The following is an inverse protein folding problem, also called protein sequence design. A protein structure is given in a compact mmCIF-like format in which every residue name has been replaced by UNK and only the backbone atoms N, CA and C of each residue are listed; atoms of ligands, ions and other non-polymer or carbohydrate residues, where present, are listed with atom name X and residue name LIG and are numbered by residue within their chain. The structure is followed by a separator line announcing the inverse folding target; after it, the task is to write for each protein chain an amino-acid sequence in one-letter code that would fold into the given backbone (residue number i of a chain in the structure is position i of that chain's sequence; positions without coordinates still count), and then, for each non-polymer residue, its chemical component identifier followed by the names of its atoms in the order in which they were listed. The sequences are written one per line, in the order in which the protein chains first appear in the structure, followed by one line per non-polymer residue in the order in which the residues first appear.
data_IF_065244758354
#
_entry.id   IF_065244758354
#
_cell.length_a   1.000
_cell.length_b   1.000
_cell.length_c   1.000
_cell.angle_alpha   90.00
_cell.angle_beta   90.00
_cell.angle_gamma   90.00
#
_symmetry.space_group_name_H-M   'P 1'
#
loop_
_entity.id
_entity.type
_entity.pdbx_description
1 polymer ?
#
# COMPACT_ATOMS: atom_id res chain seq x y z
N UNK A 1 23.79 11.54 -27.55
CA UNK A 1 22.70 10.35 -27.79
C UNK A 1 21.29 10.61 -26.86
N UNK A 2 20.27 10.89 -27.68
CA UNK A 2 19.15 10.94 -26.92
C UNK A 2 18.84 10.45 -25.42
N UNK A 3 18.87 10.76 -24.59
CA UNK A 3 18.13 10.64 -23.29
C UNK A 3 16.80 9.67 -23.55
N UNK A 4 16.95 8.21 -23.45
CA UNK A 4 15.80 7.68 -23.25
C UNK A 4 14.96 7.61 -22.69
N UNK A 5 13.52 8.09 -23.09
CA UNK A 5 12.72 8.72 -22.06
C UNK A 5 12.41 7.11 -21.14
N UNK A 6 12.48 6.85 -19.97
CA UNK A 6 12.15 5.78 -19.58
C UNK A 6 12.17 5.82 -18.31
N UNK A 7 11.08 5.20 -17.64
CA UNK A 7 10.59 5.72 -15.49
C UNK A 7 11.17 4.40 -15.21
N UNK A 8 11.71 4.49 -14.40
CA UNK A 8 12.70 3.07 -13.54
C UNK A 8 11.98 3.21 -11.98
N UNK A 9 11.26 2.71 -11.64
CA UNK A 9 10.46 2.33 -10.24
C UNK A 9 10.82 0.98 -9.58
N UNK A 10 11.11 1.45 -7.93
CA UNK A 10 11.21 0.36 -7.05
C UNK A 10 10.70 0.04 -6.10
N UNK A 11 10.13 -0.93 -5.45
CA UNK A 11 9.09 -1.48 -4.44
C UNK A 11 10.15 -2.36 -3.72
N UNK A 12 10.41 -2.00 -2.26
CA UNK A 12 10.48 -2.93 -1.05
C UNK A 12 9.19 -3.39 -0.31
N UNK A 13 9.17 -4.49 -1.20
CA UNK A 13 8.06 -5.21 -0.18
C UNK A 13 8.71 -6.43 0.55
N UNK A 14 8.41 -6.96 1.52
CA UNK A 14 8.83 -8.04 2.61
C UNK A 14 9.27 -9.12 2.18
N UNK A 15 8.38 -9.64 1.33
CA UNK A 15 8.68 -11.02 0.53
C UNK A 15 9.68 -10.64 -0.95
N UNK A 16 9.58 -9.64 -1.52
CA UNK A 16 10.21 -9.18 -2.77
C UNK A 16 10.44 -8.27 -3.35
N UNK A 17 11.38 -7.52 -2.93
CA UNK A 17 11.90 -6.03 -3.64
C UNK A 17 11.89 -6.20 -5.63
N UNK A 18 11.25 -5.70 -6.09
CA UNK A 18 10.46 -5.57 -7.33
C UNK A 18 10.78 -4.22 -8.03
N UNK A 19 11.55 -4.41 -9.04
CA UNK A 19 12.28 -3.51 -10.00
C UNK A 19 11.22 -3.25 -11.38
N UNK A 20 10.77 -2.25 -11.67
CA UNK A 20 10.32 -2.15 -12.85
C UNK A 20 10.75 -1.29 -13.83
N UNK A 21 10.43 -1.29 -14.83
CA UNK A 21 10.96 -0.24 -16.26
C UNK A 21 9.74 0.12 -17.04
N UNK A 22 9.71 1.50 -17.34
CA UNK A 22 8.42 1.61 -18.16
C UNK A 22 9.07 2.78 -18.90
N UNK A 23 8.17 3.19 -20.58
CA UNK A 23 8.13 4.13 -21.15
C UNK A 23 6.88 4.68 -21.79
N UNK A 24 6.96 6.39 -21.07
CA UNK A 24 5.66 6.97 -21.58
C UNK A 24 5.24 7.16 -22.84
N UNK A 25 4.40 7.00 -23.69
CA UNK A 25 4.28 6.86 -25.19
C UNK A 25 3.53 8.17 -25.03
N UNK A 26 3.15 8.93 -26.68
CA UNK A 26 2.62 10.34 -26.73
C UNK A 26 1.45 9.98 -26.47
N UNK A 27 0.61 9.18 -26.09
CA UNK A 27 -1.00 9.15 -25.75
C UNK A 27 -1.08 9.21 -24.66
N UNK A 28 0.14 9.27 -23.54
CA UNK A 28 -0.29 8.72 -22.11
C UNK A 28 0.07 7.69 -21.40
N UNK A 29 0.08 7.02 -21.99
CA UNK A 29 0.03 5.23 -21.98
C UNK A 29 1.35 5.15 -21.30
N UNK A 30 1.81 3.38 -20.54
CA UNK A 30 3.02 3.40 -20.56
C UNK A 30 3.00 2.41 -20.75
N UNK A 31 4.66 2.10 -21.44
CA UNK A 31 4.62 0.59 -21.81
C UNK A 31 5.93 -0.23 -21.06
N UNK A 32 5.36 -1.12 -20.33
CA UNK A 32 6.41 -1.89 -19.22
C UNK A 32 7.71 -2.56 -20.28
N UNK A 33 9.20 -2.53 -20.02
CA UNK A 33 9.73 -2.64 -20.80
C UNK A 33 10.60 -3.71 -19.86
N UNK A 34 10.68 -3.53 -19.21
CA UNK A 34 11.30 -4.59 -17.98
C UNK A 34 10.35 -4.95 -16.59
N UNK A 35 10.50 -5.95 -16.11
CA UNK A 35 10.55 -6.58 -14.83
C UNK A 35 11.66 -7.19 -13.51
N UNK A 36 11.85 -6.86 -13.08
CA UNK A 36 12.91 -7.50 -11.94
C UNK A 36 12.32 -8.05 -10.42
N UNK A 37 12.32 -8.76 -10.32
CA UNK A 37 12.25 -9.34 -8.71
C UNK A 37 13.42 -10.11 -8.56
N UNK A 38 13.63 -9.94 -6.78
CA UNK A 38 14.45 -10.37 -5.94
C UNK A 38 13.52 -10.71 -4.53
N UNK A 39 14.21 -11.91 -4.22
CA UNK A 39 13.92 -12.32 -2.58
C UNK A 39 14.66 -10.74 -1.67
N UNK A 40 13.45 -10.61 -0.80
CA UNK A 40 14.00 -9.35 0.01
C UNK A 40 14.00 -10.16 1.59
N UNK A 41 12.87 -11.19 1.90
CA UNK A 41 12.41 -11.72 2.61
C UNK A 41 13.64 -11.82 4.19
N UNK A 42 14.64 -11.95 3.93
CA UNK A 42 15.97 -11.98 4.85
C UNK A 42 16.16 -10.51 5.59
N UNK A 43 16.15 -9.57 4.91
CA UNK A 43 16.71 -8.19 4.73
C UNK A 43 15.44 -7.14 4.81
N UNK A 44 14.27 -7.24 4.29
CA UNK A 44 13.01 -6.22 4.48
C UNK A 44 12.25 -6.83 5.42
N UNK A 45 11.70 -6.09 6.35
CA UNK A 45 10.72 -7.13 7.60
C UNK A 45 10.19 -6.09 7.71
N UNK A 46 8.57 -6.50 7.35
CA UNK A 46 7.24 -5.70 7.68
C UNK A 46 7.65 -4.12 6.91
N UNK A 47 8.04 -4.25 5.87
CA UNK A 47 8.26 -3.11 4.75
C UNK A 47 9.75 -2.23 5.19
N UNK A 48 10.18 -2.61 5.96
CA UNK A 48 11.08 -1.57 6.01
C UNK A 48 12.42 -2.48 6.33
N UNK A 49 13.66 -1.30 5.82
CA UNK A 49 15.16 -1.64 5.87
C UNK A 49 15.28 -2.51 7.35
N UNK A 50 15.91 -4.22 7.28
CA UNK A 50 16.28 -4.67 8.20
C UNK A 50 17.97 -4.64 7.97
N UNK A 51 18.35 -5.02 6.95
CA UNK A 51 20.01 -5.16 6.85
C UNK A 51 19.90 -4.56 5.61
N UNK A 52 20.97 -3.39 5.89
CA UNK A 52 21.14 -2.01 4.94
C UNK A 52 21.99 -2.74 4.21
N UNK A 53 23.16 -3.38 4.32
CA UNK A 53 24.32 -4.15 3.43
C UNK A 53 23.49 -5.00 2.43
N UNK A 54 22.50 -5.53 2.86
CA UNK A 54 21.80 -7.06 2.03
C UNK A 54 21.21 -6.09 1.06
N UNK A 55 20.10 -5.12 1.57
CA UNK A 55 19.33 -4.27 0.87
C UNK A 55 20.14 -3.29 -0.41
N UNK A 56 21.39 -2.81 0.05
CA UNK A 56 21.96 -1.97 -1.01
C UNK A 56 22.54 -3.07 -2.08
N UNK A 57 22.66 -4.48 -1.67
CA UNK A 57 23.16 -5.13 -2.54
C UNK A 57 22.07 -5.47 -3.50
N UNK A 58 20.92 -5.62 -3.10
CA UNK A 58 19.94 -6.27 -4.14
C UNK A 58 19.38 -4.76 -4.72
N UNK A 59 19.19 -3.90 -4.25
CA UNK A 59 18.81 -2.67 -5.22
C UNK A 59 19.99 -2.73 -6.56
N UNK A 60 21.24 -2.93 -5.80
CA UNK A 60 22.44 -2.93 -6.81
C UNK A 60 22.12 -4.09 -7.93
N UNK A 61 21.59 -4.94 -7.38
CA UNK A 61 21.40 -6.15 -8.22
C UNK A 61 19.95 -5.94 -9.11
N UNK A 62 19.17 -5.28 -9.03
CA UNK A 62 18.09 -4.80 -9.65
C UNK A 62 18.16 -4.10 -10.44
N UNK A 63 18.94 -2.85 -10.39
CA UNK A 63 19.69 -1.34 -10.81
C UNK A 63 20.50 -2.33 -12.63
N UNK A 64 21.44 -3.43 -11.96
CA UNK A 64 22.33 -3.61 -13.01
C UNK A 64 21.30 -4.36 -14.21
N UNK A 65 20.39 -5.50 -13.23
CA UNK A 65 19.77 -6.28 -14.48
C UNK A 65 18.64 -5.32 -15.36
N UNK A 66 18.13 -4.78 -14.47
CA UNK A 66 17.35 -3.30 -15.64
C UNK A 66 18.02 -2.67 -16.48
N UNK A 67 19.67 -2.58 -16.22
CA UNK A 67 20.40 -1.74 -17.39
C UNK A 67 20.53 -2.55 -18.16
N UNK A 68 20.90 -3.95 -18.21
CA UNK A 68 21.35 -4.89 -18.75
C UNK A 68 19.99 -5.32 -20.11
N UNK A 69 18.53 -5.16 -19.47
CA UNK A 69 17.56 -5.47 -20.30
C UNK A 69 17.54 -4.38 -21.39
N UNK A 70 17.09 -2.94 -20.72
CA UNK A 70 16.97 -1.51 -21.39
C UNK A 70 18.26 -1.28 -22.22
N UNK A 71 19.34 -1.91 -21.82
CA UNK A 71 21.14 -1.37 -22.58
C UNK A 71 21.27 0.09 -22.30
N UNK A 72 20.84 0.39 -21.45
CA UNK A 72 21.00 1.90 -20.92
C UNK A 72 21.35 1.99 -19.39
N UNK A 73 21.76 3.00 -18.86
CA UNK A 73 22.33 3.66 -17.51
C UNK A 73 21.07 3.92 -16.74
N UNK A 74 21.03 3.22 -16.09
CA UNK A 74 20.04 4.11 -14.78
C UNK A 74 20.71 5.03 -13.56
N UNK A 75 20.72 6.24 -13.50
CA UNK A 75 21.40 7.18 -12.34
C UNK A 75 20.19 7.08 -11.53
N UNK A 76 18.51 7.25 -11.84
CA UNK A 76 17.85 7.67 -11.08
C UNK A 76 16.42 6.60 -11.17
N UNK A 77 15.65 6.83 -10.10
CA UNK A 77 14.84 6.04 -9.63
C UNK A 77 13.77 6.40 -8.90
N UNK A 78 12.53 6.02 -9.25
CA UNK A 78 11.26 6.30 -8.20
C UNK A 78 11.05 5.38 -7.19
N UNK A 79 11.31 5.93 -6.03
CA UNK A 79 10.50 4.53 -5.01
C UNK A 79 9.26 4.81 -4.24
N UNK A 80 8.90 3.29 -3.92
CA UNK A 80 7.73 3.50 -3.18
C UNK A 80 8.13 3.00 -2.03
N UNK A 81 7.43 4.03 -0.65
CA UNK A 81 7.78 4.03 0.48
C UNK A 81 6.60 3.54 1.42
N UNK A 82 6.56 2.42 1.71
CA UNK A 82 5.55 1.49 2.87
C UNK A 82 6.32 1.19 3.62
N UNK A 83 5.30 0.02 4.41
CA UNK A 83 5.42 -0.58 5.99
C UNK A 83 5.39 0.05 7.04
N UNK A 84 5.85 -0.60 8.20
CA UNK A 84 5.44 -0.24 9.25
C UNK A 84 5.93 0.65 10.11
N UNK A 85 5.05 1.47 10.98
CA UNK A 85 4.68 2.89 11.99
C UNK A 85 4.36 3.87 10.43
N UNK A 86 4.14 3.93 9.39
CA UNK A 86 3.48 4.40 8.85
C UNK A 86 1.77 4.58 9.27
N UNK A 87 1.55 6.04 9.57
CA UNK A 87 0.65 6.22 9.89
C UNK A 87 -0.01 7.88 9.22
N UNK A 88 -1.69 8.05 9.39
CA UNK A 88 -2.10 9.57 9.49
C UNK A 88 -2.35 9.81 10.82
N UNK A 89 -1.99 11.02 10.86
CA UNK A 89 -2.40 11.79 11.93
C UNK A 89 -3.21 12.91 11.92
N UNK A 90 -4.31 13.56 12.32
CA UNK A 90 -5.04 14.60 12.12
C UNK A 90 -4.21 16.10 12.97
N UNK A 91 -3.96 16.88 12.09
CA UNK A 91 -3.66 18.14 12.57
C UNK A 91 -4.57 19.55 12.15
N UNK A 92 -4.76 20.07 13.01
CA UNK A 92 -5.41 21.20 13.22
C UNK A 92 -4.99 23.04 13.00
N UNK A 93 -4.78 23.62 11.87
CA UNK A 93 -4.00 25.40 12.49
C UNK A 93 -5.61 26.11 12.37
N UNK A 94 -5.17 27.29 13.34
CA UNK A 94 -6.57 28.41 12.89
C UNK A 94 -5.79 29.26 12.39
N UNK A 95 -6.11 30.09 12.08
CA UNK A 95 -6.01 31.37 11.92
C UNK A 95 -7.31 32.42 12.64
N UNK A 96 -7.48 33.58 12.93
CA UNK A 96 -8.10 33.88 13.29
C UNK A 96 -7.93 35.72 12.38
N UNK A 97 -8.76 35.88 11.60
CA UNK A 97 -8.91 36.99 11.03
C UNK A 97 -9.82 38.48 11.29
N UNK A 98 -9.06 39.34 12.24
CA UNK A 98 -9.57 40.27 12.64
C UNK A 98 -10.58 41.51 11.80
N UNK A 99 -11.56 41.54 11.37
CA UNK A 99 -12.42 42.14 11.27
C UNK A 99 -13.25 41.43 9.46
N UNK A 100 -12.93 40.19 9.64
CA UNK A 100 -13.70 39.67 8.42
C UNK A 100 -13.01 39.87 7.01
N UNK A 101 -11.97 39.30 7.20
CA UNK A 101 -11.28 39.48 5.83
C UNK A 101 -11.76 38.22 4.75
N UNK A 102 -11.33 38.77 3.71
CA UNK A 102 -11.46 37.84 2.69
C UNK A 102 -10.44 36.86 2.34
N UNK A 103 -10.18 35.56 2.50
CA UNK A 103 -9.34 34.38 2.33
C UNK A 103 -8.45 34.57 1.01
N UNK A 104 -7.24 34.69 1.12
CA UNK A 104 -6.29 34.56 -0.04
C UNK A 104 -6.00 33.63 -0.05
N UNK A 105 -4.88 33.41 -0.75
CA UNK A 105 -4.09 31.95 -1.70
C UNK A 105 -3.12 31.73 -0.21
N UNK A 106 -2.49 32.58 -0.29
CA UNK A 106 -1.44 33.62 0.37
C UNK A 106 -1.73 32.57 2.01
N UNK A 107 -3.04 33.12 2.56
CA UNK A 107 -3.38 32.56 3.53
C UNK A 107 -3.93 30.94 3.92
N UNK A 108 -3.71 30.50 2.98
CA UNK A 108 -4.05 29.06 2.58
C UNK A 108 -2.74 28.71 2.83
N UNK A 109 -1.74 28.88 1.69
CA UNK A 109 -0.36 28.15 1.59
C UNK A 109 0.45 28.67 3.26
N UNK A 110 -0.08 29.62 3.79
CA UNK A 110 0.87 29.69 5.13
C UNK A 110 0.26 28.78 6.48
N UNK A 111 -1.50 28.29 6.42
CA UNK A 111 -1.81 27.17 7.42
C UNK A 111 -0.91 25.79 6.79
N UNK A 112 -0.80 25.53 5.49
CA UNK A 112 -0.15 24.80 4.98
C UNK A 112 1.70 24.53 5.48
N UNK A 113 2.07 25.41 5.42
CA UNK A 113 3.51 26.16 5.68
C UNK A 113 3.51 25.92 7.46
N UNK A 114 2.98 26.24 8.17
CA UNK A 114 3.11 25.76 9.58
C UNK A 114 2.83 24.49 9.57
N UNK A 115 1.84 23.96 9.08
CA UNK A 115 1.35 22.34 9.33
C UNK A 115 2.69 21.56 8.72
N UNK A 116 3.50 22.00 7.43
CA UNK A 116 4.94 20.97 7.23
C UNK A 116 5.59 20.80 8.53
N UNK A 117 5.96 22.50 8.77
CA UNK A 117 6.83 22.83 9.88
C UNK A 117 6.61 22.16 11.17
N UNK A 118 5.59 21.41 11.55
CA UNK A 118 4.73 20.68 12.84
C UNK A 118 5.98 19.51 13.02
N UNK A 119 6.47 19.18 14.35
CA UNK A 119 7.34 18.34 15.06
C UNK A 119 6.65 17.24 15.25
N UNK A 120 7.40 15.96 15.00
CA UNK A 120 6.52 14.55 15.60
C UNK A 120 8.13 14.30 16.09
N UNK A 121 7.96 13.69 17.51
CA UNK A 121 8.87 13.06 18.20
C UNK A 121 9.32 11.84 17.07
N UNK A 122 10.70 11.57 16.67
CA UNK A 122 11.49 10.73 16.26
C UNK A 122 10.54 10.28 15.20
N UNK A 123 10.02 11.08 14.12
CA UNK A 123 9.51 11.10 12.91
C UNK A 123 9.64 11.83 12.09
N UNK A 124 9.60 11.90 10.52
CA UNK A 124 9.13 12.62 9.55
C UNK A 124 7.83 12.78 8.86
N UNK A 125 7.17 14.05 8.66
CA UNK A 125 6.23 14.05 7.77
C UNK A 125 6.61 13.69 6.10
N UNK A 126 6.06 12.44 5.76
CA UNK A 126 6.35 12.39 4.85
C UNK A 126 5.63 12.84 3.35
N UNK A 127 4.44 12.97 3.92
CA UNK A 127 2.86 13.57 3.17
C UNK A 127 2.18 14.36 3.75
N UNK A 128 1.29 15.10 3.15
CA UNK A 128 0.36 15.97 4.15
C UNK A 128 -1.14 16.09 3.14
N UNK A 129 -1.70 15.23 3.22
CA UNK A 129 -3.06 15.35 2.37
C UNK A 129 -4.15 16.63 3.34
N UNK A 130 -4.28 17.20 2.00
CA UNK A 130 -5.28 18.49 2.67
C UNK A 130 -7.11 17.80 2.92
N UNK A 131 -7.57 17.98 3.98
CA UNK A 131 -8.62 18.09 4.71
C UNK A 131 -9.71 19.57 3.98
N UNK A 132 -11.27 19.18 3.92
CA UNK A 132 -11.63 20.58 4.28
C UNK A 132 -11.21 21.24 5.20
N UNK A 133 -11.18 22.82 4.43
CA UNK A 133 -11.33 23.93 5.17
C UNK A 133 -12.47 24.42 6.25
N UNK A 134 -12.03 24.77 7.39
CA UNK A 134 -13.58 25.52 8.02
C UNK A 134 -13.68 26.99 8.24
N UNK A 135 -14.52 27.41 7.55
CA UNK A 135 -14.49 29.17 7.25
C UNK A 135 -15.44 29.29 8.43
N UNK A 136 -14.89 29.91 9.61
CA UNK A 136 -16.29 30.31 10.68
C UNK A 136 -16.99 28.91 11.08
N UNK A 137 -18.28 28.51 11.04
CA UNK A 137 -18.81 27.27 10.93
C UNK A 137 -19.02 26.25 10.08
N UNK A 138 -18.22 26.66 8.90
CA UNK A 138 -18.94 25.78 7.46
C UNK A 138 -17.85 25.07 7.17
N UNK A 139 -17.71 23.91 6.61
CA UNK A 139 -16.91 23.61 5.58
C UNK A 139 -16.75 23.58 4.14
N UNK A 140 -15.27 24.05 3.41
CA UNK A 140 -15.22 23.89 2.36
C UNK A 140 -13.71 23.59 1.67
N UNK A 141 -14.00 22.88 0.60
CA UNK A 141 -12.76 22.56 -0.06
C UNK A 141 -12.09 23.45 -0.34
N UNK A 142 -12.27 24.58 -0.49
CA UNK A 142 -11.69 25.71 -1.45
C UNK A 142 -12.00 26.52 -0.59
N UNK A 143 -11.44 28.10 0.28
CA UNK A 143 -12.29 28.71 1.11
C UNK A 143 -11.65 29.78 0.37
N UNK A 144 -11.08 29.72 -0.44
CA UNK A 144 -10.34 31.75 -1.31
C UNK A 144 -11.68 32.42 -2.12
N UNK A 145 -11.30 33.45 -1.89
CA UNK A 145 -12.22 34.07 -1.42
C UNK A 145 -13.42 34.57 -0.61
N UNK A 146 -13.84 33.92 0.25
CA UNK A 146 -15.22 33.70 1.37
C UNK A 146 -14.16 34.63 2.33
N UNK A 147 -15.36 35.32 3.06
CA UNK A 147 -15.13 36.42 4.07
C UNK A 147 -15.58 35.74 5.11
N UNK A 148 -14.01 35.46 5.90
CA UNK A 148 -14.72 35.20 7.71
C UNK A 148 -13.80 35.16 8.51
N UNK A 149 -13.66 35.14 10.14
CA UNK A 149 -13.44 35.97 11.12
C UNK A 149 -12.41 34.93 11.54
N UNK A 150 -12.70 33.76 11.19
CA UNK A 150 -11.95 32.31 11.70
C UNK A 150 -11.98 31.56 10.27
N UNK A 151 -10.14 31.22 9.84
CA UNK A 151 -10.15 29.96 8.95
C UNK A 151 -9.36 29.00 9.78
N UNK A 152 -9.77 27.86 9.92
CA UNK A 152 -9.32 26.49 10.18
C UNK A 152 -8.64 25.97 8.51
N UNK A 153 -7.50 25.51 8.62
CA UNK A 153 -6.92 24.33 8.16
C UNK A 153 -6.86 23.43 8.67
N UNK A 154 -7.47 21.57 8.20
CA UNK A 154 -7.79 20.29 8.76
C UNK A 154 -6.14 19.55 7.94
N UNK A 155 -5.78 18.95 7.97
CA UNK A 155 -4.83 18.41 7.61
C UNK A 155 -4.56 16.72 8.03
N UNK A 156 -3.60 16.13 7.02
CA UNK A 156 -4.03 14.51 7.79
C UNK A 156 -2.15 14.22 6.98
N UNK A 157 -1.59 14.30 8.34
CA UNK A 157 -0.42 14.44 8.24
C UNK A 157 0.31 13.02 8.14
N UNK A 158 0.94 12.17 7.25
CA UNK A 158 1.51 11.13 7.05
C UNK A 158 2.79 11.08 7.89
N UNK A 159 2.86 10.42 8.40
CA UNK A 159 4.02 10.15 9.39
C UNK A 159 5.25 8.82 9.25
N UNK A 160 6.60 8.93 9.47
CA UNK A 160 7.07 7.64 9.51
C UNK A 160 8.10 7.90 10.36
N UNK A 161 8.94 6.81 10.72
CA UNK A 161 10.16 6.99 11.73
C UNK A 161 10.74 7.26 10.90
N UNK A 162 12.05 8.26 11.30
CA UNK A 162 12.60 9.18 10.90
C UNK A 162 13.79 8.27 10.87
N UNK A 163 14.49 7.14 11.82
CA UNK A 163 15.19 6.02 11.71
C UNK A 163 15.08 5.26 9.82
N UNK A 164 13.86 4.68 10.18
CA UNK A 164 13.58 3.77 8.26
C UNK A 164 14.10 5.09 7.62
N UNK A 165 13.36 5.93 7.09
CA UNK A 165 13.44 7.26 5.98
C UNK A 165 15.05 7.14 6.00
N UNK A 166 15.78 7.14 6.95
CA UNK A 166 17.79 7.29 6.86
C UNK A 166 17.93 6.21 6.17
N UNK A 167 17.78 4.99 6.99
CA UNK A 167 17.93 3.71 6.26
C UNK A 167 17.87 3.74 4.87
N UNK A 168 16.98 4.25 4.53
CA UNK A 168 15.97 3.95 3.13
C UNK A 168 17.06 4.83 2.23
N UNK A 169 17.53 6.02 2.84
CA UNK A 169 17.99 6.91 2.05
C UNK A 169 19.78 6.05 1.62
N UNK A 170 19.86 5.56 2.51
CA UNK A 170 21.34 5.21 2.73
C UNK A 170 21.54 4.33 1.76
N UNK A 171 20.67 3.47 2.06
CA UNK A 171 20.74 2.02 0.68
C UNK A 171 20.97 2.64 -0.45
N UNK A 172 20.06 3.86 -0.94
CA UNK A 172 20.30 4.23 -2.12
C UNK A 172 21.55 5.11 -2.62
N UNK A 173 21.58 5.31 -1.55
CA UNK A 173 23.25 6.44 -1.51
C UNK A 173 24.28 4.82 -1.96
N UNK A 174 24.51 4.06 -1.28
CA UNK A 174 24.67 3.41 -1.01
C UNK A 174 25.12 2.62 -1.88
N UNK A 175 24.53 2.62 -2.64
CA UNK A 175 23.89 2.08 -4.23
C UNK A 175 24.49 2.27 -5.40
N UNK A 176 24.76 3.77 -5.19
CA UNK A 176 25.23 4.71 -6.15
C UNK A 176 23.80 5.23 -7.33
N UNK A 177 22.37 4.99 -6.52
CA UNK A 177 21.23 5.60 -7.48
C UNK A 177 20.58 6.69 -6.39
N UNK A 178 20.36 7.15 -7.66
CA UNK A 178 19.63 8.67 -6.67
C UNK A 178 18.40 8.24 -7.00
N UNK A 179 17.38 8.82 -5.57
CA UNK A 179 16.21 8.87 -5.93
C UNK A 179 15.71 9.86 -6.19
N UNK A 180 14.73 9.92 -7.33
CA UNK A 180 14.53 11.30 -8.14
C UNK A 180 12.82 11.34 -7.27
N UNK A 181 12.27 10.83 -6.65
CA UNK A 181 11.31 11.13 -6.35
C UNK A 181 10.81 9.97 -5.11
N UNK A 182 10.33 10.17 -3.83
CA UNK A 182 9.97 8.97 -2.94
C UNK A 182 7.78 9.59 -3.34
N UNK A 183 7.21 7.96 -3.50
CA UNK A 183 5.58 7.86 -2.90
C UNK A 183 5.40 7.19 -1.86
N UNK A 184 4.34 8.25 -1.62
CA UNK A 184 3.61 6.81 -0.30
C UNK A 184 3.09 5.46 -1.65
N UNK A 185 3.34 4.49 -1.30
CA UNK A 185 3.26 3.59 -1.43
C UNK A 185 1.54 3.13 -1.55
N UNK A 186 0.69 3.25 -0.52
CA UNK A 186 -0.36 3.25 -0.60
C UNK A 186 -1.29 4.00 -1.09
N UNK A 187 -0.70 5.50 -1.22
CA UNK A 187 -1.41 6.37 -2.13
C UNK A 187 -1.50 6.29 -3.78
N UNK A 188 0.40 5.98 -4.00
CA UNK A 188 0.63 5.23 -5.54
C UNK A 188 -0.45 4.46 -5.89
N UNK A 189 -0.95 3.20 -4.96
CA UNK A 189 -1.95 1.59 -5.36
C UNK A 189 -2.88 2.23 -5.48
N UNK A 190 -3.66 3.16 -4.55
CA UNK A 190 -4.82 3.44 -4.58
C UNK A 190 -5.44 4.45 -5.86
N UNK A 191 -4.25 5.08 -6.22
CA UNK A 191 -4.56 6.15 -7.63
C UNK A 191 -4.71 5.29 -8.49
N UNK A 192 -3.78 3.72 -8.70
CA UNK A 192 -4.14 2.78 -9.82
C UNK A 192 -4.86 1.68 -9.71
N UNK A 193 -6.09 1.15 -8.27
CA UNK A 193 -7.03 0.46 -8.60
C UNK A 193 -8.00 1.06 -7.58
N UNK A 194 -8.19 2.18 -7.41
CA UNK A 194 -10.05 2.52 -7.12
C UNK A 194 -9.99 3.55 -8.48
N UNK A 195 -11.51 3.39 -8.40
CA UNK A 195 -12.36 4.15 -9.00
C UNK A 195 -12.60 5.41 -8.26
N UNK A 196 -13.05 6.41 -9.36
CA UNK A 196 -13.17 7.74 -8.80
C UNK A 196 -14.60 7.57 -7.95
N UNK A 197 -15.53 7.06 -8.45
CA UNK A 197 -16.78 6.45 -7.49
C UNK A 197 -16.92 5.82 -6.52
N UNK A 198 -15.55 4.78 -6.53
CA UNK A 198 -15.40 4.23 -4.71
C UNK A 198 -15.00 5.75 -4.06
N UNK A 199 -13.86 6.06 -4.47
CA UNK A 199 -13.13 7.58 -3.28
C UNK A 199 -14.01 8.06 -2.90
N UNK A 200 -15.03 8.76 -4.10
CA UNK A 200 -16.10 9.84 -3.90
C UNK A 200 -17.39 9.28 -2.36
N UNK A 201 -18.16 8.03 -3.15
CA UNK A 201 -18.84 7.81 -2.02
C UNK A 201 -18.27 6.93 -0.89
N UNK A 202 -17.14 7.09 -0.18
CA UNK A 202 -16.51 5.93 0.55
C UNK A 202 -15.98 4.64 0.74
N UNK A 203 -15.00 4.92 0.35
CA UNK A 203 -14.37 2.97 0.60
C UNK A 203 -13.07 2.63 1.43
N UNK A 204 -12.92 1.75 1.89
CA UNK A 204 -11.74 1.03 2.30
C UNK A 204 -10.85 0.42 1.07
N UNK A 205 -9.33 1.06 1.07
CA UNK A 205 -8.80 0.04 0.37
C UNK A 205 -7.98 -1.01 1.32
N UNK A 206 -7.59 -2.05 1.29
CA UNK A 206 -6.74 -2.96 2.02
C UNK A 206 -5.98 -3.80 1.13
N UNK A 207 -4.38 -3.72 1.40
CA UNK A 207 -3.70 -4.25 0.85
C UNK A 207 -2.98 -5.38 1.52
N UNK A 208 -3.65 -6.68 1.43
CA UNK A 208 -2.60 -7.78 2.04
C UNK A 208 -1.72 -8.05 1.44
N UNK A 209 -0.25 -7.41 2.57
CA UNK A 209 0.97 -7.83 2.18
C UNK A 209 1.71 -9.12 2.51
N UNK A 210 2.60 -9.42 2.49
CA UNK A 210 3.55 -10.41 3.46
C UNK A 210 3.64 -10.47 4.79
N UNK A 211 4.19 -8.94 5.02
CA UNK A 211 4.59 -8.77 6.62
C UNK A 211 3.19 -7.67 6.94
N UNK A 212 2.95 -7.06 6.36
CA UNK A 212 1.70 -5.89 6.89
C UNK A 212 0.75 -6.10 6.03
N UNK A 213 -0.74 -5.35 6.22
CA UNK A 213 -2.03 -5.15 5.85
C UNK A 213 -1.76 -3.74 5.88
N UNK A 214 -1.91 -2.71 4.92
CA UNK A 214 -2.55 -1.68 4.87
C UNK A 214 -3.83 -1.33 4.81
N UNK A 215 -4.20 -0.09 5.18
CA UNK A 215 -5.24 0.28 5.66
C UNK A 215 -5.36 1.94 4.92
N UNK A 216 -6.23 1.72 4.08
CA UNK A 216 -6.93 3.41 3.73
C UNK A 216 -8.06 3.64 3.07
N UNK A 217 -8.53 4.86 4.17
CA UNK A 217 -9.87 4.76 4.05
C UNK A 217 -10.27 6.40 3.35
N UNK A 218 -10.97 6.36 2.17
CA UNK A 218 -11.51 7.36 1.31
C UNK A 218 -13.06 8.04 1.32
N UNK A 219 -13.22 9.11 1.57
CA UNK A 219 -14.48 9.93 1.46
C UNK A 219 -14.56 11.53 0.80
N UNK A 220 -15.46 11.24 0.35
CA UNK A 220 -15.16 12.68 -1.01
C UNK A 220 -14.45 12.88 -1.56
N UNK A 221 -13.22 12.09 -2.41
CA UNK A 221 -12.25 11.92 -3.02
C UNK A 221 -11.31 12.06 -2.50
N UNK A 222 -11.15 12.48 -0.81
CA UNK A 222 -9.97 12.73 0.18
C UNK A 222 -9.83 11.50 0.93
N UNK A 223 -8.26 11.48 1.27
CA UNK A 223 -7.73 10.42 2.01
C UNK A 223 -8.31 10.90 3.61
N UNK A 224 -8.92 9.92 4.49
CA UNK A 224 -9.17 10.43 5.58
C UNK A 224 -8.54 9.31 6.72
N UNK A 225 -8.33 8.21 6.44
CA UNK A 225 -6.99 7.63 7.47
C UNK A 225 -6.42 6.51 6.40
N UNK A 226 -5.12 6.82 7.15
CA UNK A 226 -4.06 5.87 6.74
C UNK A 226 -2.85 4.77 7.71
N UNK A 227 -3.18 3.72 7.78
CA UNK A 227 -2.49 2.89 8.77
C UNK A 227 -2.02 1.53 8.20
N UNK A 228 -0.99 0.84 9.26
CA UNK A 228 0.10 -0.33 8.41
C UNK A 228 -0.39 -1.12 10.07
N UNK A 229 -0.73 -1.93 9.87
CA UNK A 229 -1.29 -2.69 11.00
C UNK A 229 0.50 -3.97 10.22
N UNK A 230 0.81 -3.93 11.34
CA UNK A 230 2.39 -5.32 11.03
C UNK A 230 1.87 -6.74 11.83
N UNK A 231 0.83 -7.29 10.70
CA UNK A 231 0.38 -8.46 9.93
C UNK A 231 0.09 -9.16 8.40
N UNK A 232 0.24 -10.07 8.12
CA UNK A 232 0.23 -10.28 6.74
C UNK A 232 0.28 -11.22 6.26
N UNK A 233 0.75 -12.16 5.43
CA UNK A 233 0.48 -13.68 4.94
C UNK A 233 1.16 -13.98 5.23
N UNK A 234 2.68 -14.17 5.83
CA UNK A 234 3.69 -14.76 6.77
C UNK A 234 3.37 -15.23 7.71
N UNK A 235 2.34 -14.31 8.54
CA UNK A 235 1.91 -14.81 10.32
C UNK A 235 0.70 -16.16 9.94
N UNK A 236 0.11 -16.66 8.96
CA UNK A 236 -0.61 -17.52 8.21
C UNK A 236 0.26 -18.39 7.96
N UNK A 237 1.39 -18.18 7.44
CA UNK A 237 2.44 -19.21 6.99
C UNK A 237 3.12 -20.23 8.08
N UNK A 238 3.66 -19.39 9.66
CA UNK A 238 4.17 -19.22 10.58
C UNK A 238 3.31 -19.94 11.08
N UNK A 239 1.77 -19.73 11.61
CA UNK A 239 0.98 -20.73 12.45
C UNK A 239 1.01 -22.09 11.42
N UNK A 240 0.61 -22.37 9.87
CA UNK A 240 1.04 -23.39 9.43
C UNK A 240 1.99 -24.51 9.60
N UNK A 241 3.12 -23.55 9.83
CA UNK A 241 4.46 -24.13 10.25
C UNK A 241 4.68 -24.66 11.35
N UNK A 242 3.92 -24.51 12.33
CA UNK A 242 3.47 -25.04 13.87
C UNK A 242 3.13 -26.05 13.87
N UNK A 243 2.62 -26.70 12.51
CA UNK A 243 2.26 -28.73 12.31
C UNK A 243 3.70 -29.22 12.04
N UNK A 244 4.42 -28.79 12.30
CA UNK A 244 5.70 -29.43 12.14
C UNK A 244 5.91 -29.42 10.57
N UNK A 245 6.17 -28.51 10.10
CA UNK A 245 6.66 -28.30 8.72
C UNK A 245 7.66 -27.03 8.70
N UNK A 246 8.27 -27.15 7.54
CA UNK A 246 9.45 -25.89 7.61
C UNK A 246 8.21 -24.78 6.41
N UNK A 247 8.42 -23.85 6.79
CA UNK A 247 8.38 -22.09 6.36
C UNK A 247 8.02 -22.46 5.22
N UNK A 248 8.97 -22.86 4.28
CA UNK A 248 8.54 -23.13 2.46
C UNK A 248 7.64 -23.90 2.08
N UNK A 249 7.49 -24.97 3.11
CA UNK A 249 6.53 -25.88 2.87
C UNK A 249 4.86 -25.23 3.54
N UNK A 250 5.11 -24.81 4.14
CA UNK A 250 3.84 -24.27 4.71
C UNK A 250 3.33 -23.21 3.87
N UNK A 251 4.02 -22.23 3.19
CA UNK A 251 4.16 -21.12 2.16
C UNK A 251 3.19 -22.37 1.47
N UNK A 252 3.91 -23.04 0.68
CA UNK A 252 3.07 -23.28 -0.61
C UNK A 252 1.90 -24.26 -0.22
N UNK A 253 1.57 -24.84 1.26
CA UNK A 253 0.27 -25.21 1.37
C UNK A 253 -0.74 -24.31 1.75
N UNK A 254 -0.57 -22.77 2.12
CA UNK A 254 -1.47 -21.99 2.08
C UNK A 254 -1.24 -21.55 0.72
N UNK A 255 -0.85 -21.90 -0.04
CA UNK A 255 -1.18 -21.05 -1.72
C UNK A 255 -1.84 -21.76 -2.37
N UNK A 256 -1.78 -23.48 -1.85
CA UNK A 256 -2.21 -24.83 -2.68
C UNK A 256 -3.62 -24.96 -2.27
N UNK A 257 -3.60 -24.93 -0.42
CA UNK A 257 -4.96 -25.46 -0.01
C UNK A 257 -5.48 -24.42 0.96
N UNK A 258 -4.90 -23.11 0.97
CA UNK A 258 -5.66 -22.13 1.90
C UNK A 258 -6.58 -20.89 1.32
N UNK A 259 -7.95 -21.26 2.18
CA UNK A 259 -9.40 -20.92 1.86
C UNK A 259 -9.52 -20.00 3.27
N UNK A 260 -9.97 -18.88 3.05
CA UNK A 260 -10.54 -17.93 3.76
C UNK A 260 -11.34 -17.84 4.34
N UNK A 261 -12.34 -18.64 3.94
CA UNK A 261 -13.64 -18.93 4.81
C UNK A 261 -14.19 -20.22 3.83
N UNK A 262 -14.85 -20.95 5.48
CA UNK A 262 -15.10 -22.77 4.50
C UNK A 262 -16.52 -22.63 5.40
N UNK A 263 -17.67 -22.87 4.41
CA UNK A 263 -19.00 -23.14 5.67
C UNK A 263 -18.25 -24.67 6.17
N UNK A 264 -19.21 -24.51 7.25
CA UNK A 264 -19.25 -25.62 8.30
C UNK A 264 -19.70 -27.15 7.25
N UNK A 265 -20.45 -26.88 6.87
CA UNK A 265 -20.82 -28.43 6.16
C UNK A 265 -20.03 -28.46 4.73
N UNK A 266 -19.48 -27.89 4.37
CA UNK A 266 -18.27 -27.94 3.46
C UNK A 266 -16.96 -28.45 3.82
N UNK A 267 -17.12 -28.76 4.85
CA UNK A 267 -15.48 -29.41 5.40
C UNK A 267 -15.89 -31.05 5.89
N UNK A 268 -14.62 -31.45 4.94
CA UNK A 268 -14.50 -33.08 4.96
C UNK A 268 -13.46 -33.36 6.14
N UNK A 269 -14.26 -33.78 7.62
CA UNK A 269 -13.34 -33.88 8.57
C UNK A 269 -12.76 -35.58 8.09
N UNK A 270 -12.61 -36.24 7.17
CA UNK A 270 -11.75 -37.15 6.79
C UNK A 270 -10.64 -36.85 5.73
N UNK A 271 -10.54 -35.96 5.21
CA UNK A 271 -9.71 -35.19 4.29
C UNK A 271 -8.62 -35.08 4.61
N UNK A 272 -7.52 -35.73 4.18
CA UNK A 272 -5.68 -35.55 4.58
C UNK A 272 -5.10 -34.45 3.80
N UNK A 273 -5.00 -33.51 3.95
CA UNK A 273 -3.83 -32.69 2.89
C UNK A 273 -2.41 -33.21 3.31
N UNK A 274 -1.79 -33.65 2.02
CA UNK A 274 -0.55 -34.20 1.86
C UNK A 274 0.80 -32.88 2.32
N UNK A 275 1.37 -33.56 3.16
CA UNK A 275 2.85 -32.08 3.45
C UNK A 275 4.14 -32.42 2.60
N UNK A 276 4.50 -33.83 2.76
CA UNK A 276 5.19 -34.50 1.72
C UNK A 276 4.82 -36.25 1.84
N UNK A 277 5.64 -36.72 1.38
CA UNK A 277 5.55 -38.18 0.55
C UNK A 277 4.74 -39.03 1.58
N UNK A 278 5.24 -38.80 3.34
CA UNK A 278 5.34 -39.58 4.46
C UNK A 278 3.89 -38.64 5.20
N UNK A 279 4.11 -37.86 5.21
CA UNK A 279 3.20 -36.56 6.37
C UNK A 279 2.06 -36.02 5.53
N UNK A 280 0.61 -36.03 6.28
CA UNK A 280 -0.32 -35.46 6.03
C UNK A 280 -0.70 -34.55 7.47
N UNK A 281 -1.75 -34.13 7.17
CA UNK A 281 -2.90 -32.94 8.02
C UNK A 281 -3.81 -32.94 7.70
N UNK A 282 -4.66 -33.05 9.11
CA UNK A 282 -5.99 -33.26 8.86
C UNK A 282 -6.62 -32.09 7.96
N UNK A 283 -7.44 -31.87 6.94
CA UNK A 283 -7.92 -30.68 6.47
C UNK A 283 -8.79 -29.41 7.59
N UNK A 284 -9.51 -29.99 8.38
CA UNK A 284 -10.43 -29.19 9.42
C UNK A 284 -9.33 -28.29 10.10
N UNK A 285 -8.44 -29.45 10.44
CA UNK A 285 -6.92 -28.17 11.32
C UNK A 285 -6.33 -27.29 10.42
N UNK A 286 -6.12 -27.80 9.39
CA UNK A 286 -5.40 -26.40 8.50
C UNK A 286 -6.33 -25.75 8.17
N UNK A 287 -7.90 -25.25 8.16
CA UNK A 287 -8.78 -24.67 7.64
C UNK A 287 -8.34 -23.92 8.77
N UNK A 288 -8.95 -24.51 10.54
CA UNK A 288 -9.00 -23.89 11.54
C UNK A 288 -8.02 -22.58 11.80
N UNK A 289 -6.41 -23.01 11.42
CA UNK A 289 -5.46 -22.11 11.60
C UNK A 289 -5.28 -21.42 10.76
N UNK A 290 -5.95 -20.97 9.22
CA UNK A 290 -5.82 -20.24 8.05
C UNK A 290 -6.91 -19.57 8.77
N UNK A 291 -8.30 -20.15 8.53
CA UNK A 291 -9.08 -19.10 9.27
C UNK A 291 -9.17 -18.01 10.06
N UNK A 292 -8.42 -18.56 11.51
CA UNK A 292 -8.43 -18.07 12.42
C UNK A 292 -7.36 -16.70 12.73
N UNK A 293 -6.09 -16.66 11.64
CA UNK A 293 -4.80 -16.00 11.59
C UNK A 293 -5.95 -14.95 10.72
N UNK A 294 -6.54 -15.21 9.84
CA UNK A 294 -6.93 -14.32 8.79
C UNK A 294 -8.17 -13.52 9.48
N UNK A 295 -8.99 -14.37 10.34
CA UNK A 295 -9.86 -13.43 11.19
C UNK A 295 -9.35 -12.15 12.25
N UNK A 296 -8.09 -12.65 12.62
CA UNK A 296 -7.39 -11.71 13.37
C UNK A 296 -6.53 -10.43 12.53
N UNK A 297 -6.50 -10.81 11.05
CA UNK A 297 -6.00 -9.77 10.06
C UNK A 297 -7.44 -8.59 9.87
N UNK A 298 -8.18 -9.56 9.47
CA UNK A 298 -9.77 -8.51 9.10
C UNK A 298 -10.34 -8.06 10.30
N UNK A 299 -10.05 -8.08 11.97
CA UNK A 299 -10.44 -7.63 13.00
C UNK A 299 -9.67 -6.43 12.92
N UNK A 300 -8.77 -6.74 13.10
CA UNK A 300 -7.22 -5.74 12.97
C UNK A 300 -7.79 -4.32 12.01
N UNK A 301 -8.01 -5.16 10.50
CA UNK A 301 -8.12 -3.84 9.64
C UNK A 301 -9.53 -3.59 9.63
N UNK A 302 -10.37 -3.49 10.48
CA UNK A 302 -11.82 -3.21 10.72
C UNK A 302 -11.70 -2.18 11.93
N UNK A 303 -11.30 -2.65 12.65
CA UNK A 303 -10.83 -2.06 13.87
C UNK A 303 -9.92 -0.12 13.49
N UNK A 304 -9.03 -0.29 12.28
CA UNK A 304 -8.20 0.82 11.88
C UNK A 304 -9.62 1.81 10.94
N UNK A 305 -10.57 1.00 10.93
CA UNK A 305 -11.37 2.15 10.01
C UNK A 305 -12.19 3.28 11.18
N UNK A 306 -11.99 4.46 10.82
CA UNK A 306 -12.49 5.42 11.78
C UNK A 306 -14.22 5.25 12.03
N UNK A 307 -14.83 5.27 13.50
CA UNK A 307 -16.06 4.68 13.42
C UNK A 307 -17.25 5.96 12.91
N UNK A 308 -16.28 7.07 12.59
CA UNK A 308 -17.45 8.27 11.82
C UNK A 308 -17.55 8.26 10.42
N UNK A 309 -16.84 6.90 9.57
CA UNK A 309 -16.72 6.42 7.87
C UNK A 309 -17.48 5.58 8.40
N UNK A 310 -17.64 4.77 9.15
CA UNK A 310 -17.90 2.94 9.07
C UNK A 310 -19.36 2.68 8.37
N UNK A 311 -20.38 3.92 8.63
CA UNK A 311 -21.66 4.22 8.11
C UNK A 311 -21.38 4.68 6.60
N UNK A 312 -20.58 5.01 6.05
CA UNK A 312 -20.33 5.90 4.90
C UNK A 312 -19.83 5.16 3.68
N UNK A 313 -19.36 3.70 4.13
CA UNK A 313 -18.76 3.00 2.56
C UNK A 313 -19.35 2.42 1.67
N UNK A 314 -20.19 3.40 1.09
CA UNK A 314 -20.83 3.17 0.44
C UNK A 314 -20.27 2.11 -1.11
N UNK A 315 -18.82 3.19 -1.57
CA UNK A 315 -18.41 1.99 -2.39
C UNK A 315 -17.13 0.91 -1.50
N UNK A 316 -17.76 0.56 -0.17
CA UNK A 316 -17.35 -1.07 0.12
C UNK A 316 -15.93 -0.95 0.50
N UNK A 317 -15.44 -2.13 0.43
CA UNK A 317 -14.47 -2.86 0.37
C UNK A 317 -13.69 -3.20 -0.48
N UNK A 318 -11.72 -2.58 -0.84
CA UNK A 318 -11.56 -2.94 -1.80
C UNK A 318 -10.12 -3.85 -1.67
N UNK A 319 -10.04 -4.76 -2.24
CA UNK A 319 -8.32 -5.96 -1.76
C UNK A 319 -7.93 -6.01 -2.90
N UNK A 320 -6.59 -6.00 -2.39
CA UNK A 320 -5.47 -6.18 -3.00
C UNK A 320 -4.40 -6.59 -2.41
N UNK A 321 -3.17 -6.81 -3.34
CA UNK A 321 -1.71 -7.56 -2.41
C UNK A 321 -2.15 -8.84 -2.89
N UNK A 322 -0.98 -9.48 -2.59
CA UNK A 322 -1.11 -11.17 -2.49
C UNK A 322 -1.85 -11.93 -1.83
N UNK A 323 -2.26 -11.71 -0.37
CA UNK A 323 -3.11 -12.15 -0.02
C UNK A 323 -4.70 -12.26 -0.36
N UNK A 324 -5.20 -11.20 -1.25
CA UNK A 324 -6.17 -10.84 -1.97
C UNK A 324 -6.66 -11.98 -2.96
N UNK A 325 -5.72 -12.98 -3.35
CA UNK A 325 -6.02 -13.82 -3.91
C UNK A 325 -6.05 -15.57 -3.51
N UNK A 326 -6.03 -15.10 -2.38
CA UNK A 326 -6.52 -16.42 -1.25
C UNK A 326 -7.96 -16.43 -1.45
N UNK A 327 -8.31 -18.09 -1.72
CA UNK A 327 -9.89 -18.48 -2.34
C UNK A 327 -10.77 -18.03 -0.79
N UNK A 328 -11.88 -17.38 -1.63
CA UNK A 328 -12.86 -17.03 -0.61
C UNK A 328 -13.14 -15.53 0.35
N UNK A 329 -11.35 -15.02 0.25
CA UNK A 329 -11.35 -13.66 0.63
C UNK A 329 -12.55 -12.98 1.12
N UNK A 330 -13.13 -12.60 -0.18
CA UNK A 330 -14.38 -11.69 0.26
C UNK A 330 -15.42 -12.24 1.09
N UNK A 331 -15.53 -13.29 1.00
CA UNK A 331 -16.31 -13.91 1.80
C UNK A 331 -16.19 -13.77 3.14
N UNK A 332 -14.83 -14.06 3.71
CA UNK A 332 -14.33 -13.73 4.82
C UNK A 332 -14.13 -12.55 5.41
N UNK A 333 -14.30 -11.21 4.53
CA UNK A 333 -14.27 -9.80 4.57
C UNK A 333 -15.71 -9.34 4.99
N UNK A 334 -16.95 -10.04 4.26
CA UNK A 334 -18.38 -9.41 4.68
C UNK A 334 -18.53 -10.13 5.69
N UNK A 335 -17.82 -11.64 5.75
CA UNK A 335 -18.18 -12.13 7.18
C UNK A 335 -18.23 -11.54 8.94
N UNK A 336 -16.76 -11.54 8.15
CA UNK A 336 -16.46 -10.61 9.32
C UNK A 336 -16.78 -8.70 9.87
N UNK A 337 -16.95 -7.66 8.54
CA UNK A 337 -16.71 -6.83 8.89
C UNK A 337 -18.54 -6.29 8.00
N UNK A 338 -18.91 -7.17 7.71
CA UNK A 338 -20.06 -6.63 7.63
C UNK A 338 -20.79 -5.73 6.68
N UNK A 339 -19.75 -5.73 5.59
CA UNK A 339 -19.72 -5.05 4.37
C UNK A 339 -19.91 -5.94 3.39
N UNK A 340 -20.93 -5.46 2.24
CA UNK A 340 -21.68 -6.38 1.82
C UNK A 340 -20.75 -6.04 0.52
N UNK A 341 -20.01 -4.85 0.03
CA UNK A 341 -19.63 -4.76 -0.94
C UNK A 341 -18.00 -5.05 -1.10
N UNK A 342 -17.55 -6.18 -1.71
CA UNK A 342 -16.17 -6.81 -1.44
C UNK A 342 -16.04 -6.57 -3.19
N UNK A 343 -15.10 -6.20 -3.13
CA UNK A 343 -14.01 -6.06 -4.75
C UNK A 343 -12.41 -6.16 -4.64
N UNK A 344 -12.17 -7.27 -5.70
CA UNK A 344 -10.58 -7.78 -5.54
C UNK A 344 -10.57 -6.94 -6.58
N UNK A 345 -8.96 -5.85 -5.94
CA UNK A 345 -8.71 -5.14 -7.42
C UNK A 345 -7.92 -5.36 -8.45
N UNK A 346 -8.51 -5.75 -9.44
CA UNK A 346 -7.38 -5.64 -10.69
C UNK A 346 -7.11 -4.14 -10.97
N UNK A 347 -5.94 -4.31 -11.55
CA UNK A 347 -5.23 -2.58 -12.31
C UNK A 347 -6.39 -2.08 -13.23
N UNK A 348 -6.53 -1.23 -12.28
CA UNK A 348 -7.68 -0.13 -13.07
C UNK A 348 -7.20 0.49 -13.94
N UNK A 349 -6.34 1.22 -14.25
CA UNK A 349 -6.11 2.13 -15.16
C UNK A 349 -5.33 1.29 -16.04
N UNK A 350 -5.87 1.76 -17.51
CA UNK A 350 -5.68 0.67 -18.94
C UNK A 350 -4.66 1.67 -19.64
N UNK A 351 -4.26 2.22 -19.09
CA UNK A 351 -2.90 3.10 -19.48
C UNK A 351 -1.44 2.76 -19.29
N UNK A 352 -1.76 1.70 -18.59
CA UNK A 352 -0.05 0.46 -18.62
C UNK A 352 -0.85 -0.39 -19.67
N UNK A 353 0.46 -1.10 -20.66
CA UNK A 353 0.27 -2.16 -21.31
C UNK A 353 1.33 -2.86 -21.17
N UNK A 354 1.34 -4.24 -21.35
CA UNK A 354 2.40 -4.84 -21.02
C UNK A 354 2.10 -6.45 -21.81
N UNK A 355 3.43 -7.25 -22.84
CA UNK A 355 3.32 -8.96 -22.74
C UNK A 355 4.00 -9.34 -21.96
N UNK A 356 4.35 -8.90 -20.91
CA UNK A 356 4.65 -10.09 -19.57
C UNK A 356 3.49 -10.61 -18.73
N UNK A 357 3.76 -11.88 -19.03
CA UNK A 357 2.73 -12.67 -18.24
C UNK A 357 2.03 -12.26 -16.65
N UNK A 358 3.12 -11.97 -16.13
CA UNK A 358 3.21 -11.46 -14.76
C UNK A 358 2.24 -10.34 -14.44
N UNK A 359 2.52 -9.21 -15.34
CA UNK A 359 1.57 -7.88 -15.39
C UNK A 359 0.18 -8.10 -15.87
N UNK A 360 -0.28 -8.63 -16.98
CA UNK A 360 -1.27 -9.48 -17.62
C UNK A 360 -1.54 -10.28 -16.64
N UNK A 361 -1.47 -10.93 -15.54
CA UNK A 361 -1.87 -12.04 -15.11
C UNK A 361 -3.20 -11.46 -13.97
N UNK A 362 -3.51 -10.25 -13.69
CA UNK A 362 -4.25 -9.42 -13.15
C UNK A 362 -4.48 -10.37 -11.68
N UNK A 363 -3.76 -10.65 -11.40
CA UNK A 363 -2.99 -11.41 -9.68
C UNK A 363 -2.95 -10.32 -8.81
N UNK A 364 -3.65 -9.21 -8.40
CA UNK A 364 -3.16 -8.02 -7.84
C UNK A 364 -1.30 -7.72 -7.15
N UNK A 365 -0.58 -8.85 -7.51
CA UNK A 365 0.65 -8.56 -6.86
C UNK A 365 1.33 -7.29 -7.21
N UNK A 366 1.07 -6.89 -8.25
CA UNK A 366 1.98 -5.74 -8.92
C UNK A 366 1.38 -4.45 -8.93
N UNK A 367 0.04 -4.67 -7.94
CA UNK A 367 -0.87 -3.09 -8.15
C UNK A 367 0.19 -1.58 -8.16
N UNK A 368 0.97 -2.34 -6.76
CA UNK A 368 1.79 -1.12 -6.24
C UNK A 368 3.02 -0.55 -6.99
N UNK A 369 3.57 -1.26 -7.27
CA UNK A 369 4.67 -0.99 -8.68
C UNK A 369 4.34 -0.31 -9.75
N UNK A 370 3.05 -0.56 -10.07
CA UNK A 370 2.38 -0.15 -11.49
C UNK A 370 1.81 0.91 -11.15
N UNK A 371 1.63 1.24 -9.48
CA UNK A 371 1.12 2.54 -9.68
C UNK A 371 2.04 3.71 -9.15
N UNK A 372 3.02 3.17 -8.66
CA UNK A 372 4.52 3.92 -8.36
C UNK A 372 5.11 4.44 -10.53
N UNK A 373 5.38 3.26 -10.80
CA UNK A 373 5.47 3.60 -12.30
C UNK A 373 4.88 4.79 -13.20
N UNK A 374 3.43 4.54 -12.71
CA UNK A 374 2.16 5.50 -13.49
C UNK A 374 2.79 7.11 -12.60
N UNK A 375 3.08 7.11 -11.84
CA UNK A 375 3.24 8.76 -11.34
C UNK A 375 4.78 9.12 -11.40
N UNK A 376 5.83 8.32 -12.02
CA UNK A 376 6.74 8.62 -12.57
C UNK A 376 6.73 9.72 -13.78
N UNK A 377 7.54 10.49 -14.39
CA UNK A 377 7.41 11.60 -15.39
C UNK A 377 8.96 12.09 -16.08
#
# INVERSE_FOLDING_TARGET
MAAKDFIVAIELGSSKMTGIAGKKNLDGSISVLAVVKEDSSSFIRKGIVYNINQTVQCISNIVKKLSTALKAEIAQVYVGVGGQSIRSVKNVIVKDLPGGAIVSQDMVNELMDINRNMSYLDKEILDVAPQEYKVDSQLQLDPVGIQCSRLEGNFLNIIWRNTFYRSLNKCFDDAGVAIAEMYLAPMALADSVLTDSERRSGCVLVDLGADTTTVSVYYKNILRHLAVIPLGGNNITKDIASLQMDESVAEKMKVKYGCAFTDNNDIDNTLMLPIDNERSVESRKFIEIVEGRLQEIIENVWYQVPSEYADRLLGGIVLTGGGANMKDIGKAFRNHTHIEKIRIANFVKQTITSSNPEITAHNCMMNTILGILAKGT
#
